data_IF_818014395452
#
_entry.id   IF_818014395452
#
_cell.length_a   1.000
_cell.length_b   1.000
_cell.length_c   1.000
_cell.angle_alpha   90.00
_cell.angle_beta   90.00
_cell.angle_gamma   90.00
#
_symmetry.space_group_name_H-M   'P 1'
#
loop_
_entity.id
_entity.type
_entity.pdbx_description
1 polymer ?
#
# COMPACT_ATOMS: atom_id res chain seq x y z
N UNK A 1 -18.84 -3.59 2.15
CA UNK A 1 -17.43 -3.55 1.94
C UNK A 1 -17.35 -1.84 1.54
N UNK A 2 -17.25 -1.03 1.97
CA UNK A 2 -17.40 0.47 1.33
C UNK A 2 -16.51 0.37 0.41
N UNK A 3 -16.86 1.00 -0.83
CA UNK A 3 -16.11 1.62 -2.01
C UNK A 3 -16.23 2.87 -2.24
N UNK A 4 -14.88 3.32 -1.98
CA UNK A 4 -14.43 4.83 -2.52
C UNK A 4 -13.58 5.52 -3.50
N UNK A 5 -14.18 6.12 -4.08
CA UNK A 5 -13.89 6.37 -5.51
C UNK A 5 -12.72 7.05 -5.80
N UNK A 6 -12.09 6.98 -6.91
CA UNK A 6 -10.63 7.40 -6.88
C UNK A 6 -10.73 9.45 -6.73
N UNK A 7 -11.47 10.29 -6.87
CA UNK A 7 -11.61 12.10 -7.23
C UNK A 7 -11.69 11.64 -5.39
N UNK A 8 -12.51 11.07 -4.60
CA UNK A 8 -13.10 10.98 -3.18
C UNK A 8 -12.01 10.50 -2.22
N UNK A 9 -10.55 9.97 -2.37
CA UNK A 9 -8.93 9.37 -2.04
C UNK A 9 -8.70 11.12 -0.95
N UNK A 10 -8.78 12.07 -1.42
CA UNK A 10 -7.83 12.76 -0.88
C UNK A 10 -8.40 13.39 0.89
N UNK A 11 -9.99 13.37 0.57
CA UNK A 11 -10.33 13.31 1.73
C UNK A 11 -10.92 11.91 2.82
N UNK A 12 -10.58 10.73 2.40
CA UNK A 12 -11.44 10.07 2.93
C UNK A 12 -10.26 9.48 3.69
N UNK A 13 -11.06 8.75 5.18
CA UNK A 13 -10.80 8.53 6.27
C UNK A 13 -10.33 6.69 5.49
N UNK A 14 -8.75 6.74 6.68
CA UNK A 14 -9.28 5.14 6.48
C UNK A 14 -10.06 3.37 7.20
N UNK A 15 -10.57 3.19 6.46
CA UNK A 15 -11.37 2.14 6.48
C UNK A 15 -11.12 0.94 6.44
N UNK A 16 -10.76 -0.18 7.70
CA UNK A 16 -10.53 -1.41 7.52
C UNK A 16 -11.57 -2.18 6.23
N UNK A 17 -11.01 -2.98 5.79
CA UNK A 17 -11.64 -3.92 4.93
C UNK A 17 -12.03 -2.95 3.15
N UNK A 18 -12.25 -1.53 3.27
CA UNK A 18 -12.53 -0.98 2.23
C UNK A 18 -11.83 -0.56 1.16
N UNK A 19 -12.86 -1.06 -0.38
CA UNK A 19 -12.04 -0.63 -1.45
C UNK A 19 -11.98 0.77 -1.41
N UNK A 20 -10.92 0.85 -1.97
CA UNK A 20 -10.38 2.29 -2.54
C UNK A 20 -9.45 2.31 -3.95
N UNK A 21 -10.46 2.86 -4.70
CA UNK A 21 -10.81 2.42 -6.36
C UNK A 21 -9.41 3.36 -7.37
N UNK A 22 -8.78 2.43 -7.61
CA UNK A 22 -7.79 3.42 -8.68
C UNK A 22 -8.23 4.27 -9.77
N UNK A 23 -7.75 5.22 -10.32
CA UNK A 23 -8.33 5.99 -11.46
C UNK A 23 -8.40 5.59 -12.53
N UNK A 24 -8.45 6.08 -13.48
CA UNK A 24 -9.02 5.54 -15.31
C UNK A 24 -7.74 5.11 -15.89
N UNK A 25 -6.96 6.20 -15.35
CA UNK A 25 -5.46 6.29 -16.65
C UNK A 25 -4.62 5.38 -16.67
N UNK A 26 -3.97 5.04 -17.71
CA UNK A 26 -3.10 3.44 -17.61
C UNK A 26 -1.57 3.93 -17.33
N UNK A 27 -1.26 4.52 -16.22
CA UNK A 27 -0.37 4.67 -15.63
C UNK A 27 -0.60 5.36 -14.19
N UNK A 28 0.90 5.44 -13.55
CA UNK A 28 0.84 5.58 -12.26
C UNK A 28 0.31 7.30 -11.39
N UNK A 29 -0.29 7.86 -12.52
CA UNK A 29 -1.10 8.92 -12.18
C UNK A 29 -2.34 8.57 -11.25
N UNK A 30 -3.00 6.98 -11.66
CA UNK A 30 -4.23 6.80 -11.21
C UNK A 30 -4.24 5.66 -10.39
N UNK A 31 -2.84 5.58 -9.34
CA UNK A 31 -2.36 4.43 -8.59
C UNK A 31 -3.21 5.32 -7.07
N UNK A 32 -3.84 4.57 -6.13
CA UNK A 32 -4.96 5.02 -5.35
C UNK A 32 -4.41 5.59 -3.55
N UNK A 33 -3.27 4.93 -3.31
CA UNK A 33 -2.39 4.92 -2.35
C UNK A 33 -1.99 5.94 -1.96
N UNK A 34 -0.97 6.80 -2.70
CA UNK A 34 -0.81 8.03 -3.03
C UNK A 34 -1.58 9.35 -3.17
N UNK A 35 -2.45 9.20 -3.59
CA UNK A 35 -3.92 9.90 -3.49
C UNK A 35 -4.57 10.17 -1.82
N UNK A 36 -4.39 8.95 -1.66
CA UNK A 36 -4.66 8.70 -0.12
C UNK A 36 -4.08 8.84 0.85
N UNK A 37 -2.85 8.48 0.63
CA UNK A 37 -1.53 8.74 1.90
C UNK A 37 -0.30 9.77 0.95
N UNK A 38 0.32 10.68 1.81
CA UNK A 38 1.09 11.77 1.14
C UNK A 38 2.55 10.42 1.24
N UNK A 39 2.33 9.62 0.77
CA UNK A 39 3.74 8.47 0.28
C UNK A 39 4.15 8.47 -1.21
N UNK A 40 5.12 7.66 -1.54
CA UNK A 40 5.45 7.07 -2.91
C UNK A 40 4.22 6.26 -3.56
N UNK A 41 3.89 6.54 -4.65
CA UNK A 41 3.08 5.94 -6.04
C UNK A 41 3.80 4.58 -6.50
N UNK A 42 4.76 3.66 -5.98
CA UNK A 42 5.18 2.55 -6.64
C UNK A 42 5.88 2.03 -5.48
N UNK A 43 6.63 0.86 -5.39
CA UNK A 43 7.21 -0.26 -4.48
C UNK A 43 5.99 -0.65 -3.36
N UNK A 44 6.62 -1.99 -2.78
CA UNK A 44 5.69 -2.61 -1.64
C UNK A 44 6.33 -2.00 -0.42
N UNK A 45 7.20 -1.41 -0.08
CA UNK A 45 7.60 -0.48 1.21
C UNK A 45 7.41 0.58 0.83
N UNK A 46 6.80 1.82 1.28
CA UNK A 46 6.45 2.67 1.06
C UNK A 46 6.26 3.59 2.37
N UNK A 47 7.05 4.93 2.33
CA UNK A 47 7.02 5.76 3.57
C UNK A 47 7.07 7.14 3.37
N UNK A 48 6.70 8.19 4.36
CA UNK A 48 6.61 9.69 4.30
C UNK A 48 7.88 10.21 5.57
N UNK A 49 7.97 11.04 4.90
CA UNK A 49 9.37 11.61 5.64
C UNK A 49 10.63 10.87 5.31
N UNK A 50 11.48 11.15 6.16
CA UNK A 50 13.06 10.40 5.66
C UNK A 50 13.66 9.61 6.55
N UNK A 51 14.14 8.98 5.59
CA UNK A 51 15.14 7.38 6.25
C UNK A 51 16.70 7.70 7.34
N UNK A 52 17.03 9.16 6.41
CA UNK A 52 18.30 10.12 6.63
C UNK A 52 17.93 11.27 7.43
N UNK A 53 18.21 11.15 8.52
CA UNK A 53 18.22 10.50 9.86
C UNK A 53 17.23 9.64 10.44
N UNK A 54 16.54 9.32 9.38
CA UNK A 54 15.59 8.00 10.28
C UNK A 54 14.13 9.12 11.42
N UNK A 55 13.52 10.09 10.22
CA UNK A 55 12.59 10.58 10.42
C UNK A 55 11.19 10.49 9.94
N UNK A 56 11.27 9.08 10.17
CA UNK A 56 9.71 8.56 9.42
C UNK A 56 8.44 8.95 9.90
N UNK A 57 7.48 9.55 9.13
CA UNK A 57 6.16 9.55 9.76
C UNK A 57 5.25 8.49 9.87
N UNK A 58 5.77 7.46 8.69
CA UNK A 58 4.71 6.25 8.70
C UNK A 58 5.18 5.38 7.61
N UNK A 59 4.54 4.08 7.42
CA UNK A 59 5.00 3.37 6.43
C UNK A 59 3.74 2.64 5.91
N UNK A 60 4.08 2.28 4.37
CA UNK A 60 2.52 1.70 3.89
C UNK A 60 3.62 0.03 3.54
N UNK A 61 2.69 -0.58 3.80
CA UNK A 61 3.11 -1.79 2.91
C UNK A 61 2.20 -2.31 2.28
N UNK A 62 2.57 -2.83 0.87
CA UNK A 62 1.41 -2.67 -0.50
C UNK A 62 1.65 -4.34 -0.55
N UNK A 63 1.31 -5.27 -0.76
CA UNK A 63 1.23 -6.20 -1.23
C UNK A 63 -0.28 -6.78 -2.38
N UNK A 64 0.05 -7.31 -3.71
CA UNK A 64 -1.03 -7.73 -4.29
C UNK A 64 -1.05 -9.31 -3.89
N UNK A 65 -0.49 -10.11 -2.96
CA UNK A 65 -0.81 -11.18 -2.64
C UNK A 65 -0.60 -12.49 -3.62
N UNK A 66 -0.72 -12.22 -4.57
CA UNK A 66 -0.26 -13.32 -5.77
C UNK A 66 1.16 -13.96 -6.28
N UNK A 67 2.37 -13.24 -5.48
CA UNK A 67 3.54 -13.89 -5.88
C UNK A 67 3.39 -15.35 -4.72
N UNK A 68 3.94 -16.39 -5.63
CA UNK A 68 3.57 -18.13 -4.43
C UNK A 68 5.37 -18.02 -4.40
N UNK A 69 6.41 -17.24 -4.35
CA UNK A 69 7.46 -17.49 -4.15
C UNK A 69 7.68 -16.58 -2.77
N UNK A 70 7.03 -15.59 -2.79
CA UNK A 70 7.21 -14.83 -1.41
C UNK A 70 5.58 -14.67 -0.82
N UNK A 71 4.92 -15.56 -0.29
CA UNK A 71 3.75 -15.67 0.29
C UNK A 71 3.51 -14.77 1.00
N UNK A 72 3.06 -13.60 0.76
CA UNK A 72 2.44 -12.96 1.95
C UNK A 72 0.99 -13.67 1.91
N UNK A 73 0.69 -12.83 3.41
CA UNK A 73 -0.73 -13.62 3.62
C UNK A 73 -1.52 -12.93 4.69
N UNK A 74 -2.39 -12.46 4.96
CA UNK A 74 -3.29 -11.93 5.97
C UNK A 74 -3.76 -13.26 6.63
N UNK A 75 -3.73 -13.65 7.99
CA UNK A 75 -4.72 -13.81 8.93
C UNK A 75 -5.86 -13.41 9.59
N UNK A 76 -6.63 -13.14 9.29
CA UNK A 76 -7.84 -12.22 9.78
C UNK A 76 -8.46 -12.72 11.08
N UNK A 77 -8.34 -13.44 11.50
CA UNK A 77 -8.58 -14.43 12.95
C UNK A 77 -7.95 -14.07 13.32
N UNK A 78 -6.16 -14.53 13.67
CA UNK A 78 -5.33 -14.07 14.24
C UNK A 78 -5.17 -12.44 14.35
N UNK A 79 -5.25 -11.77 13.25
CA UNK A 79 -5.03 -10.17 13.20
C UNK A 79 -3.45 -10.28 12.79
N UNK A 80 -3.13 -11.13 11.85
CA UNK A 80 -1.64 -10.90 11.53
C UNK A 80 -1.25 -10.75 10.27
N UNK A 81 -0.18 -9.93 10.08
CA UNK A 81 0.34 -9.74 8.78
C UNK A 81 1.69 -10.73 8.27
N UNK A 82 1.83 -11.62 7.60
CA UNK A 82 2.90 -12.30 7.17
C UNK A 82 3.44 -11.53 5.72
N UNK A 83 4.58 -10.66 6.01
CA UNK A 83 5.05 -9.81 4.78
C UNK A 83 6.72 -10.01 4.43
N UNK A 84 6.86 -10.38 3.30
CA UNK A 84 8.17 -10.56 2.76
C UNK A 84 8.64 -9.46 2.59
N UNK A 85 10.48 -9.66 2.14
CA UNK A 85 11.00 -8.42 1.76
C UNK A 85 11.43 -8.06 0.34
N UNK A 86 11.38 -7.18 0.35
CA UNK A 86 12.35 -6.55 -1.28
C UNK A 86 12.84 -7.34 -1.97
N UNK A 87 14.16 -7.70 -1.15
CA UNK A 87 15.24 -8.55 -2.24
C UNK A 87 14.80 -9.71 -2.59
N UNK A 88 13.97 -9.96 -4.26
CA UNK A 88 13.44 -10.84 -4.49
C UNK A 88 14.35 -11.83 -5.30
N UNK A 89 15.28 -11.30 -5.68
CA UNK A 89 16.34 -11.95 -6.35
C UNK A 89 17.58 -12.05 -6.11
N UNK A 90 18.36 -12.81 -6.47
CA UNK A 90 19.79 -13.09 -5.76
C UNK A 90 21.02 -11.23 -6.63
N UNK A 91 21.98 -11.69 -5.81
CA UNK A 91 22.67 -10.45 -6.68
C UNK A 91 23.95 -10.61 -5.95
#
# INVERSE_FOLDING_TARGET
MPSIEFDDLYQADLIVDALYKGGSASNLSSEPISKLLPCGNQGGVRYSGSIDPFELVFVVLYSSLADPDWPDRIDFEAGQLTYFGDNKTPG
#
